data_IF_943858540435
#
_entry.id   IF_943858540435
#
_cell.length_a   1.000
_cell.length_b   1.000
_cell.length_c   1.000
_cell.angle_alpha   90.00
_cell.angle_beta   90.00
_cell.angle_gamma   90.00
#
_symmetry.space_group_name_H-M   'P 1'
#
loop_
_entity.id
_entity.type
_entity.pdbx_description
1 polymer ?
#
# COMPACT_ATOMS: atom_id res chain seq x y z
N UNK A 1 -0.73 -21.73 -2.42
CA UNK A 1 -0.79 -21.43 -3.63
C UNK A 1 0.55 -21.35 -4.27
N UNK A 2 0.81 -21.65 -5.34
CA UNK A 2 1.98 -21.66 -6.57
C UNK A 2 2.24 -20.59 -6.99
N UNK A 3 3.23 -19.42 -6.36
CA UNK A 3 3.38 -18.33 -6.72
C UNK A 3 4.50 -18.68 -7.52
N UNK A 4 5.00 -17.77 -8.87
CA UNK A 4 6.16 -17.50 -9.44
C UNK A 4 6.45 -16.57 -10.12
N UNK A 5 7.56 -16.42 -10.81
CA UNK A 5 8.10 -15.03 -11.11
C UNK A 5 6.89 -15.10 -12.60
N UNK A 6 6.74 -15.73 -13.43
CA UNK A 6 5.67 -15.41 -14.37
C UNK A 6 4.21 -15.79 -14.19
N UNK A 7 3.91 -16.09 -12.89
CA UNK A 7 2.29 -16.27 -12.50
C UNK A 7 2.27 -15.82 -11.19
N UNK A 8 1.97 -14.83 -10.67
CA UNK A 8 1.90 -14.23 -8.75
C UNK A 8 1.08 -13.64 -8.86
N UNK A 9 -0.30 -13.40 -10.04
CA UNK A 9 -1.92 -13.17 -9.30
C UNK A 9 -2.35 -13.97 -8.46
N UNK A 10 -3.26 -12.90 -7.18
CA UNK A 10 -4.06 -13.54 -6.30
C UNK A 10 -5.62 -12.66 -6.94
N UNK A 11 -6.37 -13.96 -6.69
CA UNK A 11 -8.11 -13.15 -6.71
C UNK A 11 -8.55 -12.13 -5.77
N UNK A 12 -8.81 -11.12 -6.39
CA UNK A 12 -10.02 -10.17 -5.62
C UNK A 12 -11.26 -10.61 -5.61
N UNK A 13 -11.74 -10.07 -4.60
CA UNK A 13 -13.42 -10.37 -4.60
C UNK A 13 -14.07 -10.18 -5.30
N UNK A 14 -14.44 -9.34 -6.66
CA UNK A 14 -14.71 -8.76 -7.79
C UNK A 14 -14.34 -9.63 -8.93
N UNK A 15 -13.68 -10.35 -8.66
CA UNK A 15 -13.50 -11.36 -10.05
C UNK A 15 -12.22 -11.02 -11.09
N UNK A 16 -11.35 -9.76 -10.22
CA UNK A 16 -10.42 -9.57 -10.93
C UNK A 16 -9.18 -10.10 -9.72
N UNK A 17 -8.10 -10.02 -10.44
CA UNK A 17 -6.79 -10.29 -9.86
C UNK A 17 -5.85 -9.36 -9.65
N UNK A 18 -4.94 -9.53 -8.68
CA UNK A 18 -3.72 -8.41 -8.43
C UNK A 18 -2.44 -9.11 -8.51
N UNK A 19 -1.41 -8.59 -9.14
CA UNK A 19 -0.09 -9.31 -9.09
C UNK A 19 0.67 -9.02 -7.15
N UNK A 20 0.93 -9.92 -6.70
CA UNK A 20 0.86 -9.93 -5.21
C UNK A 20 2.33 -9.72 -4.79
N UNK A 21 3.08 -9.21 -5.82
CA UNK A 21 4.27 -7.76 -5.64
C UNK A 21 4.18 -6.73 -6.84
N UNK A 22 4.34 -5.69 -6.25
CA UNK A 22 4.67 -4.71 -6.77
C UNK A 22 5.53 -3.65 -6.92
N UNK A 23 5.44 -2.61 -7.68
CA UNK A 23 6.72 -1.21 -7.57
C UNK A 23 5.95 0.09 -6.95
N UNK A 24 6.50 0.21 -5.27
CA UNK A 24 6.19 1.44 -5.07
C UNK A 24 6.82 2.64 -5.58
N UNK A 25 6.06 3.67 -5.57
CA UNK A 25 6.91 4.97 -6.43
C UNK A 25 7.03 6.20 -5.56
N UNK A 26 6.47 5.90 -4.35
CA UNK A 26 6.24 7.46 -3.39
C UNK A 26 8.21 7.58 -3.42
N UNK A 27 8.53 8.77 -3.60
CA UNK A 27 10.22 9.00 -3.29
C UNK A 27 10.07 10.61 -2.99
N UNK A 28 10.77 11.31 -2.09
CA UNK A 28 10.67 12.47 -1.85
C UNK A 28 10.50 13.86 -3.19
N UNK A 29 9.62 13.94 -3.26
CA UNK A 29 9.57 14.96 -4.64
C UNK A 29 10.80 16.14 -4.61
N UNK A 30 11.30 16.85 -3.43
CA UNK A 30 12.14 17.83 -3.39
C UNK A 30 13.12 17.32 -3.91
N UNK A 31 13.80 16.33 -2.85
CA UNK A 31 15.33 15.14 -3.45
C UNK A 31 15.04 14.54 -4.57
N UNK A 32 14.52 13.99 -5.04
CA UNK A 32 14.54 12.95 -6.58
C UNK A 32 14.84 13.96 -7.49
N UNK A 33 15.55 13.23 -8.61
CA UNK A 33 15.57 13.78 -9.92
C UNK A 33 14.57 13.59 -10.64
N UNK A 34 14.17 14.39 -11.51
CA UNK A 34 13.16 13.72 -12.28
C UNK A 34 13.67 12.92 -13.89
N UNK A 35 12.52 11.97 -13.88
CA UNK A 35 12.70 11.14 -14.96
C UNK A 35 13.40 9.44 -13.94
N UNK A 36 13.56 9.49 -12.49
CA UNK A 36 14.01 8.22 -11.80
C UNK A 36 12.70 7.49 -11.60
N UNK A 37 11.63 7.91 -11.82
CA UNK A 37 10.44 7.19 -11.52
C UNK A 37 9.90 6.29 -13.04
N UNK A 38 10.00 7.44 -13.62
CA UNK A 38 10.32 6.14 -15.31
C UNK A 38 11.20 5.67 -15.51
N UNK A 39 12.47 5.72 -15.46
CA UNK A 39 13.30 4.87 -15.26
C UNK A 39 13.09 3.02 -14.47
N UNK A 40 12.74 3.70 -13.47
CA UNK A 40 12.56 2.83 -12.47
C UNK A 40 11.42 1.76 -12.82
N UNK A 41 10.42 2.42 -13.21
CA UNK A 41 9.23 1.74 -13.85
C UNK A 41 9.42 0.77 -14.68
N UNK A 42 9.89 1.44 -15.58
CA UNK A 42 10.68 0.66 -16.69
C UNK A 42 11.34 -0.94 -16.14
N UNK A 43 12.32 -0.92 -15.68
CA UNK A 43 13.08 -1.27 -15.37
C UNK A 43 12.58 -2.80 -14.64
N UNK A 44 11.61 -2.27 -14.21
CA UNK A 44 10.59 -3.08 -12.83
C UNK A 44 9.90 -3.95 -14.18
N UNK A 45 8.77 -3.61 -15.16
CA UNK A 45 8.42 -4.04 -16.33
C UNK A 45 9.72 -5.15 -16.60
N UNK A 46 10.52 -4.80 -16.97
CA UNK A 46 11.59 -5.33 -17.81
C UNK A 46 11.87 -6.86 -16.64
N UNK A 47 12.26 -7.26 -15.34
CA UNK A 47 12.56 -7.57 -14.38
C UNK A 47 11.25 -8.66 -14.23
N UNK A 48 9.63 -8.17 -14.91
CA UNK A 48 9.05 -8.73 -14.31
C UNK A 48 7.82 -8.46 -13.70
N UNK A 49 8.02 -7.26 -13.06
CA UNK A 49 7.02 -6.30 -12.29
C UNK A 49 6.01 -6.22 -12.95
N UNK A 50 4.25 -6.76 -12.68
CA UNK A 50 2.85 -6.23 -13.74
C UNK A 50 2.33 -5.49 -12.18
N UNK A 51 2.54 -5.15 -11.43
CA UNK A 51 1.68 -4.11 -10.39
C UNK A 51 2.74 -2.96 -10.24
N UNK A 52 2.01 -1.87 -10.53
CA UNK A 52 2.65 -0.73 -10.01
C UNK A 52 2.06 0.27 -9.11
N UNK A 53 2.51 0.67 -8.01
CA UNK A 53 1.39 1.43 -7.03
C UNK A 53 1.86 3.42 -6.61
N UNK A 54 0.93 3.66 -7.27
CA UNK A 54 1.34 5.37 -6.89
C UNK A 54 0.01 6.36 -6.65
N UNK A 55 0.44 7.33 -6.70
CA UNK A 55 -0.45 8.22 -6.19
C UNK A 55 -0.05 9.62 -6.73
N UNK A 56 -1.31 10.69 -7.29
CA UNK A 56 -1.27 11.66 -7.95
C UNK A 56 -0.12 12.46 -7.01
N UNK A 57 -0.26 12.30 -5.62
CA UNK A 57 0.19 13.97 -4.71
C UNK A 57 1.69 13.25 -4.68
N UNK A 58 2.31 11.83 -5.13
CA UNK A 58 3.48 11.86 -5.42
C UNK A 58 4.55 12.92 -6.19
N UNK A 59 3.47 13.26 -7.20
CA UNK A 59 4.20 14.20 -8.18
C UNK A 59 5.05 13.83 -9.26
N UNK A 60 4.91 12.33 -9.32
CA UNK A 60 5.97 11.52 -10.72
C UNK A 60 4.51 10.86 -10.94
N UNK A 61 3.16 10.51 -11.26
CA UNK A 61 2.20 9.77 -11.75
C UNK A 61 2.52 9.95 -13.73
N UNK A 62 2.72 11.08 -13.80
CA UNK A 62 3.03 11.19 -15.09
C UNK A 62 3.92 10.55 -15.55
N UNK A 63 5.25 10.26 -14.93
CA UNK A 63 6.38 9.56 -15.45
C UNK A 63 5.89 8.03 -15.16
N UNK A 64 5.11 7.55 -14.30
CA UNK A 64 5.06 6.29 -14.01
C UNK A 64 3.80 5.44 -15.47
N UNK A 65 3.10 6.62 -15.91
CA UNK A 65 2.01 6.67 -17.31
C UNK A 65 3.00 6.48 -18.27
N UNK A 66 4.16 7.82 -18.33
CA UNK A 66 4.96 7.41 -19.39
C UNK A 66 6.17 6.25 -19.64
N UNK A 67 6.28 5.71 -18.37
CA UNK A 67 6.69 4.13 -18.52
C UNK A 67 5.97 3.32 -18.60
N UNK A 68 4.81 3.21 -18.69
CA UNK A 68 4.09 2.23 -18.72
C UNK A 68 3.41 2.34 -20.63
N UNK A 69 3.35 4.15 -20.88
CA UNK A 69 3.21 3.69 -22.53
C UNK A 69 4.34 2.96 -23.18
N UNK A 70 5.44 3.35 -22.63
CA UNK A 70 6.77 3.00 -23.82
C UNK A 70 6.31 1.83 -23.62
N UNK A 71 6.45 0.72 -22.40
CA UNK A 71 6.52 -0.44 -22.57
C UNK A 71 5.72 -1.16 -22.96
N UNK A 72 4.35 -0.56 -23.38
CA UNK A 72 3.23 -0.99 -24.14
C UNK A 72 3.60 -0.64 -25.75
N UNK A 73 4.20 0.18 -26.20
CA UNK A 73 4.37 0.94 -27.30
C UNK A 73 6.00 -0.14 -27.89
N UNK A 74 6.01 -0.12 -27.47
CA UNK A 74 7.51 -1.20 -27.68
C UNK A 74 7.26 -2.54 -27.51
N UNK A 75 5.89 -3.47 -27.51
CA UNK A 75 5.51 -5.39 -27.38
C UNK A 75 5.52 -5.44 -26.16
N UNK A 76 6.41 -4.67 -24.85
CA UNK A 76 7.39 -5.90 -23.68
C UNK A 76 5.96 -6.13 -23.26
N UNK A 77 4.71 -5.80 -23.02
CA UNK A 77 3.79 -6.09 -22.39
C UNK A 77 1.89 -5.60 -22.80
N UNK A 78 1.01 -5.77 -22.88
CA UNK A 78 0.17 -5.35 -23.47
C UNK A 78 -0.61 -4.65 -22.30
N UNK A 79 -1.35 -3.36 -22.12
CA UNK A 79 -2.22 -2.86 -21.02
C UNK A 79 -3.29 -3.91 -20.11
N UNK A 80 -3.37 -4.87 -20.91
CA UNK A 80 -4.21 -6.18 -19.43
C UNK A 80 -3.00 -6.86 -18.52
N UNK A 81 -1.72 -6.75 -19.14
CA UNK A 81 -1.04 -7.18 -18.04
C UNK A 81 -0.36 -6.34 -17.11
N UNK A 82 -0.79 -5.56 -17.05
CA UNK A 82 -0.37 -4.31 -15.52
C UNK A 82 -1.69 -4.16 -14.89
N UNK A 83 -1.18 -4.43 -13.95
CA UNK A 83 -1.95 -3.74 -12.65
C UNK A 83 -1.69 -2.10 -12.47
N UNK A 84 -2.32 -1.05 -12.25
CA UNK A 84 -1.55 0.12 -11.54
C UNK A 84 -2.91 0.51 -10.67
N UNK A 85 -2.57 0.72 -9.09
CA UNK A 85 -3.16 1.39 -8.04
C UNK A 85 -3.01 3.23 -8.36
N UNK A 86 -3.82 3.92 -8.13
CA UNK A 86 -3.84 4.89 -8.13
C UNK A 86 -4.53 5.41 -6.76
N UNK A 87 -4.23 6.68 -5.74
CA UNK A 87 -5.06 7.27 -5.03
C UNK A 87 -5.12 8.56 -5.29
N UNK A 88 -6.33 9.29 -5.08
CA UNK A 88 -6.91 10.48 -5.75
C UNK A 88 -6.55 11.43 -4.73
N UNK A 89 -6.25 12.50 -5.39
CA UNK A 89 -5.65 13.63 -4.00
C UNK A 89 -5.15 14.93 -4.75
N UNK A 90 -5.48 16.20 -4.47
CA UNK A 90 -4.98 16.97 -5.16
C UNK A 90 -3.49 17.86 -4.00
N UNK A 91 -3.75 17.57 -3.25
CA UNK A 91 -2.71 18.57 -2.26
C UNK A 91 -2.84 17.12 -1.25
N UNK A 92 -1.43 17.66 -0.73
CA UNK A 92 -0.41 16.42 0.08
C UNK A 92 -1.19 16.74 1.52
N UNK A 93 -1.16 17.92 2.11
CA UNK A 93 -1.69 18.10 3.13
C UNK A 93 -2.41 20.03 2.80
N UNK A 94 -3.59 19.93 2.61
CA UNK A 94 -3.87 21.54 2.91
C UNK A 94 -3.65 22.43 3.97
N UNK A 95 -2.79 23.60 4.03
CA UNK A 95 -2.79 24.59 5.43
C UNK A 95 -3.39 25.82 4.94
N UNK A 96 -4.20 26.11 6.12
CA UNK A 96 -4.49 27.79 6.10
C UNK A 96 -3.21 28.65 5.99
N UNK A 97 -3.15 30.07 5.80
CA UNK A 97 -2.31 30.99 6.23
C UNK A 97 -1.45 30.92 7.44
N UNK A 98 -2.49 30.41 8.29
CA UNK A 98 -1.48 30.08 9.63
C UNK A 98 -0.85 28.87 10.06
N UNK A 99 -0.73 28.05 8.97
CA UNK A 99 0.13 27.06 8.77
C UNK A 99 -1.12 26.13 9.47
N UNK A 100 -2.48 26.02 10.02
CA UNK A 100 -3.25 25.13 10.72
C UNK A 100 -3.98 24.68 9.56
N UNK A 101 -3.84 22.93 9.95
CA UNK A 101 -4.37 21.46 8.91
C UNK A 101 -5.88 21.95 8.52
N UNK A 102 -6.43 22.07 7.31
CA UNK A 102 -7.77 22.58 7.04
C UNK A 102 -8.33 20.98 6.65
N UNK A 103 -9.36 21.29 7.71
CA UNK A 103 -10.00 19.51 7.64
C UNK A 103 -11.12 19.28 7.15
N UNK A 104 -11.54 18.93 6.56
CA UNK A 104 -13.41 18.84 5.64
C UNK A 104 -14.18 17.63 6.48
N UNK A 105 -15.66 18.37 6.75
CA UNK A 105 -16.10 16.52 7.73
C UNK A 105 -16.21 15.52 6.66
N UNK A 106 -15.82 14.52 7.24
CA UNK A 106 -15.49 12.88 6.22
C UNK A 106 -17.06 12.21 6.23
N UNK A 107 -16.94 11.81 4.84
CA UNK A 107 -18.46 10.71 5.12
C UNK A 107 -17.85 10.10 3.90
N UNK A 108 -17.56 9.10 4.46
CA UNK A 108 -17.01 7.87 3.94
C UNK A 108 -17.88 7.14 3.01
N UNK A 109 -19.01 6.76 3.03
CA UNK A 109 -19.79 6.15 2.53
C UNK A 109 -20.55 6.96 1.31
N UNK A 110 -20.51 8.49 1.68
CA UNK A 110 -21.04 9.30 0.38
C UNK A 110 -19.50 9.37 -0.08
N UNK A 111 -17.95 9.04 -0.36
CA UNK A 111 -17.18 9.22 -1.07
C UNK A 111 -17.22 7.80 -1.52
N UNK A 112 -17.54 6.94 -1.23
CA UNK A 112 -17.43 5.47 -1.71
C UNK A 112 -18.63 5.46 -2.59
N UNK A 113 -19.63 5.81 -2.55
CA UNK A 113 -20.38 5.93 -3.68
C UNK A 113 -19.86 6.62 -4.77
N UNK A 114 -19.46 7.46 -4.92
CA UNK A 114 -18.84 8.32 -5.89
C UNK A 114 -17.49 7.27 -6.36
N UNK A 115 -16.87 6.73 -5.63
CA UNK A 115 -16.20 5.64 -6.23
C UNK A 115 -16.83 4.57 -6.92
N UNK A 116 -18.17 4.00 -6.26
CA UNK A 116 -18.63 3.32 -7.01
C UNK A 116 -19.07 3.45 -8.33
N UNK A 117 -19.51 5.12 -8.53
CA UNK A 117 -19.83 5.39 -9.57
C UNK A 117 -18.50 5.44 -10.62
N UNK A 118 -17.39 5.91 -10.33
CA UNK A 118 -16.31 5.72 -11.21
C UNK A 118 -16.19 4.21 -11.80
N UNK A 119 -16.14 3.26 -11.02
CA UNK A 119 -16.77 1.42 -11.32
C UNK A 119 -17.46 1.48 -12.69
N UNK A 120 -18.33 2.19 -12.49
CA UNK A 120 -19.65 2.09 -13.33
C UNK A 120 -19.27 2.74 -14.58
N UNK A 121 -18.87 3.51 -14.46
CA UNK A 121 -18.41 4.49 -15.56
C UNK A 121 -17.22 3.90 -16.36
N UNK A 122 -16.50 2.71 -15.75
CA UNK A 122 -15.90 1.92 -16.30
C UNK A 122 -14.27 2.93 -16.51
N UNK A 123 -14.22 3.51 -15.69
CA UNK A 123 -12.90 4.55 -15.53
C UNK A 123 -11.93 3.78 -15.11
N UNK A 124 -12.26 2.69 -13.48
CA UNK A 124 -11.57 1.48 -12.70
C UNK A 124 -12.14 0.40 -12.33
N UNK A 125 -11.40 -0.49 -12.45
CA UNK A 125 -11.67 -1.93 -12.62
C UNK A 125 -12.17 -2.23 -10.81
N UNK A 126 -11.05 -2.32 -10.20
CA UNK A 126 -11.69 -2.23 -8.57
C UNK A 126 -11.48 -1.45 -8.18
N UNK A 127 -12.60 -1.87 -6.54
CA UNK A 127 -12.10 -0.31 -5.42
C UNK A 127 -11.09 -0.50 -4.57
N UNK A 128 -10.92 0.00 -3.62
CA UNK A 128 -10.29 -0.39 -1.79
C UNK A 128 -10.06 0.91 -1.28
N UNK A 129 -9.24 0.63 -0.01
CA UNK A 129 -9.04 1.67 0.65
C UNK A 129 -7.79 1.24 0.84
N UNK A 130 -7.27 2.81 1.69
CA UNK A 130 -5.86 2.68 2.44
C UNK A 130 -5.92 3.03 3.81
N UNK A 131 -4.82 2.69 4.73
CA UNK A 131 -4.77 3.23 6.11
C UNK A 131 -6.49 3.10 6.89
N UNK A 132 -7.35 2.16 6.08
CA UNK A 132 -8.85 1.58 7.29
C UNK A 132 -8.22 0.84 8.20
N UNK A 133 -8.96 1.24 9.36
CA UNK A 133 -9.15 0.21 10.40
C UNK A 133 -10.77 -0.32 10.40
N UNK A 134 -10.80 -1.37 11.24
CA UNK A 134 -11.77 -2.42 11.13
C UNK A 134 -13.63 -1.43 11.07
N UNK A 135 -13.60 -0.66 12.34
CA UNK A 135 -14.18 0.15 12.28
C UNK A 135 -14.70 0.86 11.14
N UNK A 136 -14.32 1.96 10.24
CA UNK A 136 -13.95 1.95 8.88
C UNK A 136 -14.48 1.24 7.91
N UNK A 137 -13.69 -0.01 7.95
CA UNK A 137 -14.58 -0.79 7.28
C UNK A 137 -15.35 -1.77 6.74
N UNK A 138 -16.06 -1.64 8.54
CA UNK A 138 -17.51 -2.11 8.99
C UNK A 138 -18.30 -1.13 8.28
N UNK A 139 -17.65 0.38 8.42
CA UNK A 139 -18.67 1.63 8.31
C UNK A 139 -19.57 1.21 6.39
N UNK A 140 -18.64 1.09 6.04
CA UNK A 140 -18.44 0.92 4.42
C UNK A 140 -18.98 -0.77 3.94
N UNK A 141 -18.71 -1.52 4.41
CA UNK A 141 -19.59 -2.88 4.51
C UNK A 141 -20.79 -2.95 5.29
N UNK A 142 -21.37 -2.31 5.78
CA UNK A 142 -22.72 -2.27 6.62
C UNK A 142 -23.67 -1.33 5.74
N UNK A 143 -22.77 -0.11 4.91
CA UNK A 143 -23.47 0.79 4.32
C UNK A 143 -24.88 0.26 3.16
N UNK A 144 -26.12 0.62 3.87
CA UNK A 144 -27.21 0.64 3.15
C UNK A 144 -26.55 0.84 1.35
N UNK A 145 -27.66 -0.14 0.60
CA UNK A 145 -27.33 -0.18 -0.78
C UNK A 145 -25.81 -0.11 -1.47
N UNK A 146 -24.77 -1.02 -0.90
CA UNK A 146 -23.39 -1.04 -1.14
C UNK A 146 -23.40 -2.05 -2.52
N UNK A 147 -23.25 -1.09 -3.15
CA UNK A 147 -22.61 -2.25 -4.38
C UNK A 147 -21.49 -2.57 -4.62
N UNK A 148 -20.28 -2.22 -4.41
CA UNK A 148 -18.96 -2.77 -4.64
C UNK A 148 -18.71 -2.51 -3.24
N UNK A 149 -17.80 -3.89 -2.58
CA UNK A 149 -17.34 -4.03 -1.39
C UNK A 149 -16.13 -3.77 -1.80
N UNK A 150 -15.28 -2.95 -0.49
CA UNK A 150 -13.58 -2.88 -1.03
C UNK A 150 -12.90 -4.28 -0.87
N UNK A 151 -12.70 -4.05 -2.15
CA UNK A 151 -11.75 -5.41 -2.50
C UNK A 151 -10.00 -5.19 -1.53
N UNK A 152 -9.37 -4.44 -1.46
CA UNK A 152 -8.25 -4.53 -1.08
C UNK A 152 -8.38 -3.30 0.05
N UNK A 153 -7.28 -3.34 1.21
CA UNK A 153 -7.11 -2.54 1.69
C UNK A 153 -5.23 -2.16 2.30
N UNK A 154 -4.75 -1.01 1.80
CA UNK A 154 -3.41 -0.66 1.92
C UNK A 154 -2.84 -0.20 2.93
N UNK A 155 -2.34 -0.68 3.95
CA UNK A 155 -1.81 -0.44 5.67
C UNK A 155 -0.07 -1.26 5.55
N UNK A 156 0.31 -0.22 6.54
CA UNK A 156 2.00 -0.68 7.04
C UNK A 156 1.65 -1.97 7.07
N UNK A 157 2.76 -2.77 6.60
CA UNK A 157 2.48 -4.85 7.23
C UNK A 157 3.98 -5.02 6.62
N UNK A 158 4.43 -5.63 7.53
CA UNK A 158 5.86 -6.00 7.79
C UNK A 158 5.95 -6.88 8.88
N UNK A 159 7.36 -7.46 9.44
CA UNK A 159 7.83 -8.30 10.10
C UNK A 159 7.33 -7.78 11.89
N UNK A 160 7.78 -6.16 11.97
CA UNK A 160 8.02 -5.79 12.94
C UNK A 160 6.20 -4.88 13.37
N UNK A 161 5.59 -5.51 12.45
CA UNK A 161 3.94 -4.44 12.55
C UNK A 161 3.05 -5.75 11.51
N UNK A 162 3.07 -6.46 11.97
CA UNK A 162 2.22 -7.79 11.39
C UNK A 162 0.80 -7.55 11.16
N UNK A 163 0.62 -6.83 11.53
CA UNK A 163 -1.30 -6.48 11.12
C UNK A 163 -2.13 -8.01 11.72
N UNK A 164 -1.67 -8.64 12.70
CA UNK A 164 -2.83 -9.97 12.91
C UNK A 164 -4.00 -9.66 13.03
N UNK A 165 -4.51 -8.82 13.53
CA UNK A 165 -6.24 -8.74 13.86
C UNK A 165 -6.78 -8.35 12.61
N UNK A 166 -6.24 -7.22 11.67
CA UNK A 166 -6.83 -6.52 10.57
C UNK A 166 -6.65 -7.19 9.20
N UNK A 167 -5.29 -8.45 9.52
CA UNK A 167 -5.46 -8.92 8.36
C UNK A 167 -6.26 -10.71 8.24
N UNK A 168 -6.52 -10.74 10.06
CA UNK A 168 -7.16 -11.62 9.73
C UNK A 168 -9.29 -11.44 9.49
N UNK A 169 -9.01 -10.02 9.78
CA UNK A 169 -10.57 -9.31 9.68
C UNK A 169 -10.62 -9.40 8.15
N UNK A 170 -9.65 -8.46 7.44
CA UNK A 170 -9.66 -8.50 5.62
C UNK A 170 -10.22 -9.85 5.85
N UNK A 171 -9.48 -10.65 5.55
CA UNK A 171 -9.41 -12.16 5.21
C UNK A 171 -10.93 -12.69 5.37
N UNK A 172 -11.58 -12.76 6.50
CA UNK A 172 -12.60 -12.87 6.71
C UNK A 172 -14.13 -12.50 5.93
N UNK A 173 -13.68 -11.37 5.64
CA UNK A 173 -13.94 -10.20 4.43
C UNK A 173 -13.80 -10.24 2.66
N UNK A 174 -12.89 -11.63 2.21
CA UNK A 174 -12.41 -11.80 1.43
C UNK A 174 -11.73 -10.09 1.36
N UNK A 175 -11.06 -9.30 1.95
CA UNK A 175 -10.54 -8.10 1.13
C UNK A 175 -8.72 -8.64 1.63
N UNK A 176 -8.60 -8.05 0.78
CA UNK A 176 -6.51 -8.03 0.28
C UNK A 176 -5.60 -7.02 0.83
N UNK A 177 -5.07 -7.36 1.98
CA UNK A 177 -4.32 -6.82 2.29
C UNK A 177 -3.30 -6.33 1.69
N UNK A 178 -2.83 -5.12 0.88
CA UNK A 178 -1.36 -4.46 0.59
C UNK A 178 -0.65 -4.03 1.60
N UNK A 179 0.92 -4.45 1.97
CA UNK A 179 1.43 -3.92 2.59
C UNK A 179 2.26 -2.38 1.88
N UNK A 180 2.04 -1.67 2.16
CA UNK A 180 2.71 -0.23 2.01
C UNK A 180 3.85 -0.47 3.50
N UNK A 181 5.17 0.11 2.82
CA UNK A 181 6.18 0.74 3.80
C UNK A 181 6.90 -1.42 3.94
N UNK A 182 6.48 -2.09 2.93
CA UNK A 182 7.03 -3.60 3.34
C UNK A 182 8.52 -3.76 3.55
N UNK A 183 9.25 -2.96 3.54
CA UNK A 183 10.72 -2.88 3.46
C UNK A 183 11.40 -2.04 4.93
N UNK A 184 10.21 -1.47 5.67
CA UNK A 184 10.33 -0.62 6.81
C UNK A 184 11.17 0.42 6.46
N UNK A 185 10.46 1.28 5.30
CA UNK A 185 10.46 2.60 4.81
C UNK A 185 11.51 3.17 4.59
N UNK A 186 11.90 4.40 3.67
CA UNK A 186 13.07 4.71 3.49
C UNK A 186 14.02 5.34 4.76
N UNK A 187 13.21 5.32 6.02
CA UNK A 187 13.36 6.32 7.24
C UNK A 187 13.47 7.92 7.23
N UNK A 188 12.99 8.16 6.41
CA UNK A 188 12.81 9.76 6.26
C UNK A 188 12.24 10.23 7.93
N UNK A 189 13.36 11.42 8.54
CA UNK A 189 12.68 11.00 9.99
C UNK A 189 11.03 12.71 9.76
N UNK A 190 10.95 12.97 8.51
CA UNK A 190 10.34 14.13 8.61
C UNK A 190 8.33 13.33 8.39
N UNK A 191 8.21 12.03 8.45
CA UNK A 191 7.27 11.25 8.75
C UNK A 191 7.53 9.95 9.21
N UNK A 192 8.87 9.54 9.26
CA UNK A 192 9.22 8.10 10.27
C UNK A 192 9.33 8.22 11.75
N UNK A 193 8.78 6.97 12.21
CA UNK A 193 9.16 6.91 13.50
C UNK A 193 10.50 6.33 13.73
N UNK A 194 11.96 7.03 13.94
CA UNK A 194 13.39 7.00 13.76
C UNK A 194 13.40 6.12 14.94
N UNK A 195 12.40 6.47 15.92
CA UNK A 195 13.07 5.82 17.26
C UNK A 195 13.00 4.02 17.50
N UNK A 196 12.79 3.50 16.11
CA UNK A 196 12.41 1.98 16.30
C UNK A 196 13.62 1.62 14.82
N UNK A 197 14.30 0.63 15.32
CA UNK A 197 15.40 0.20 15.20
C UNK A 197 14.99 -0.10 13.21
N UNK A 198 15.87 -0.13 12.25
CA UNK A 198 15.76 -0.29 11.21
C UNK A 198 15.52 -2.11 10.90
N UNK A 199 14.32 -2.25 10.21
CA UNK A 199 13.84 -3.29 10.06
C UNK A 199 14.53 -4.50 9.01
N UNK A 200 15.63 -3.74 8.40
CA UNK A 200 16.49 -4.37 7.25
C UNK A 200 18.16 -4.88 8.27
N UNK A 201 17.62 -4.42 9.36
CA UNK A 201 19.55 -4.76 9.99
C UNK A 201 19.04 -5.56 10.88
N UNK A 202 17.55 -6.01 10.75
CA UNK A 202 17.52 -7.29 12.69
C UNK A 202 18.54 -8.36 12.22
N UNK A 203 18.82 -8.61 13.33
CA UNK A 203 19.97 -10.06 13.31
C UNK A 203 19.09 -10.99 12.98
N UNK A 204 17.80 -11.56 13.29
CA UNK A 204 17.66 -13.18 12.89
C UNK A 204 17.12 -12.81 11.88
N UNK A 205 16.18 -11.67 11.06
CA UNK A 205 16.20 -11.90 9.40
C UNK A 205 17.04 -11.69 8.76
N UNK A 206 18.97 -11.05 9.41
CA UNK A 206 19.86 -11.28 8.31
C UNK A 206 19.95 -12.82 8.68
N UNK A 207 20.13 -13.70 9.98
CA UNK A 207 20.74 -14.88 10.33
C UNK A 207 19.71 -15.81 8.95
N UNK A 208 18.23 -15.69 9.20
CA UNK A 208 17.73 -16.24 7.94
C UNK A 208 18.11 -15.99 6.41
N UNK A 209 18.29 -14.66 6.05
CA UNK A 209 18.74 -14.26 4.72
C UNK A 209 20.17 -15.35 4.39
N UNK A 210 20.77 -15.25 5.35
CA UNK A 210 21.95 -16.28 4.82
C UNK A 210 21.87 -17.64 4.60
N UNK A 211 20.44 -18.46 5.53
CA UNK A 211 20.10 -19.67 5.14
C UNK A 211 19.54 -19.81 3.81
N UNK A 212 19.08 -18.76 3.28
CA UNK A 212 18.71 -19.08 1.69
C UNK A 212 19.45 -18.29 0.88
N UNK A 213 20.87 -17.59 1.50
CA UNK A 213 21.62 -17.00 0.34
C UNK A 213 20.45 -15.97 -0.29
N UNK A 214 19.82 -14.83 0.41
CA UNK A 214 18.69 -14.43 0.55
C UNK A 214 19.07 -12.64 0.96
N UNK A 215 18.85 -11.35 0.72
CA UNK A 215 19.12 -10.18 1.59
C UNK A 215 17.79 -9.91 2.34
N UNK A 216 17.91 -9.66 3.78
CA UNK A 216 17.06 -9.36 4.19
C UNK A 216 15.38 -8.67 3.95
N UNK A 217 15.63 -7.94 2.71
CA UNK A 217 15.05 -7.07 1.63
C UNK A 217 14.03 -8.83 1.30
N UNK A 218 14.70 -9.61 0.99
CA UNK A 218 13.70 -10.74 -0.09
C UNK A 218 13.46 -11.50 1.53
N UNK A 219 13.99 -11.67 2.22
CA UNK A 219 13.41 -12.51 3.48
C UNK A 219 11.64 -11.84 3.53
N UNK A 220 12.07 -10.38 4.39
CA UNK A 220 10.32 -9.64 4.96
C UNK A 220 9.29 -9.74 3.71
N UNK A 221 10.09 -9.63 2.06
CA UNK A 221 8.83 -9.75 0.81
C UNK A 221 8.39 -11.03 0.84
N UNK A 222 9.19 -12.27 1.13
CA UNK A 222 8.93 -13.15 1.02
C UNK A 222 7.51 -13.66 1.92
N UNK A 223 8.10 -13.05 3.38
CA UNK A 223 7.28 -13.23 4.36
C UNK A 223 5.63 -13.39 4.29
N UNK A 224 5.68 -11.80 3.64
CA UNK A 224 4.09 -11.08 3.52
C UNK A 224 3.35 -12.12 2.19
N UNK A 225 4.63 -11.94 0.99
CA UNK A 225 3.86 -12.73 -0.02
C UNK A 225 3.11 -14.20 0.39
N UNK A 226 3.67 -15.09 0.75
CA UNK A 226 3.33 -16.44 1.58
C UNK A 226 2.48 -16.16 1.97
N UNK A 227 1.56 -15.57 3.03
CA UNK A 227 0.70 -15.42 3.48
C UNK A 227 -0.36 -14.55 2.62
N UNK A 228 -0.23 -14.51 1.63
CA UNK A 228 -1.37 -13.85 1.15
C UNK A 228 -1.43 -12.46 0.56
N UNK A 229 -0.47 -11.61 1.41
CA UNK A 229 -0.11 -10.23 1.57
C UNK A 229 0.85 -9.76 0.58
N UNK A 230 -0.33 -8.88 -0.69
CA UNK A 230 0.19 -8.04 -1.44
C UNK A 230 1.67 -7.19 -0.70
N UNK A 231 2.79 -7.49 -1.55
CA UNK A 231 4.06 -5.99 -1.13
C UNK A 231 4.07 -5.09 -1.99
N UNK A 232 4.83 -3.92 -2.02
CA UNK A 232 4.63 -3.08 -2.96
C UNK A 232 6.20 -2.09 -2.57
N UNK A 233 7.37 -2.86 -2.94
CA UNK A 233 8.40 -2.18 -2.46
C UNK A 233 9.26 -1.09 -3.06
N UNK A 234 9.42 -0.17 -2.80
CA UNK A 234 10.04 1.06 -3.64
C UNK A 234 11.54 0.93 -3.71
N UNK A 235 12.17 1.01 -4.79
CA UNK A 235 13.44 0.99 -5.19
C UNK A 235 14.00 2.18 -6.41
N UNK A 236 14.21 3.04 -6.86
CA UNK A 236 14.64 3.57 -7.87
C UNK A 236 16.09 3.46 -7.95
N UNK A 237 16.57 2.33 -7.28
CA UNK A 237 17.74 1.15 -7.38
C UNK A 237 17.47 0.40 -8.87
N UNK A 238 18.39 0.23 -10.05
CA UNK A 238 18.25 -0.76 -10.38
C UNK A 238 18.49 -2.26 -9.91
N UNK A 239 19.37 -2.25 -9.13
CA UNK A 239 20.05 -3.47 -8.94
C UNK A 239 19.03 -4.15 -7.30
N UNK A 240 18.40 -3.02 -7.17
CA UNK A 240 17.45 -3.69 -5.81
C UNK A 240 16.23 -3.66 -6.72
N UNK A 241 15.51 -3.31 -7.29
CA UNK A 241 14.45 -3.61 -7.98
C UNK A 241 14.73 -4.87 -8.93
N UNK A 242 15.87 -5.26 -9.09
CA UNK A 242 15.76 -6.84 -9.59
C UNK A 242 16.07 -7.76 -8.58
N UNK A 243 16.57 -7.17 -7.25
CA UNK A 243 16.75 -8.20 -6.27
C UNK A 243 15.35 -8.52 -5.52
N UNK A 244 14.64 -7.83 -5.68
CA UNK A 244 13.08 -7.35 -4.46
C UNK A 244 12.25 -8.35 -5.33
N UNK A 245 12.57 -8.67 -6.65
CA UNK A 245 11.59 -9.55 -7.66
C UNK A 245 12.12 -11.16 -7.40
N UNK A 246 12.94 -10.87 -6.74
CA UNK A 246 14.02 -12.79 -6.62
C UNK A 246 13.49 -13.39 -5.37
N UNK A 247 11.65 -13.24 -5.07
CA UNK A 247 11.44 -13.74 -3.97
C UNK A 247 10.38 -15.04 -4.08
N UNK A 248 10.34 -15.94 -5.67
CA UNK A 248 9.79 -17.07 -6.12
C UNK A 248 10.51 -18.11 -6.18
N UNK A 249 11.89 -17.97 -5.48
CA UNK A 249 12.69 -19.47 -5.65
C UNK A 249 13.15 -19.77 -4.68
N UNK A 250 12.58 -19.50 -3.64
CA UNK A 250 12.26 -20.09 -2.37
C UNK A 250 11.29 -20.23 -1.46
N UNK A 251 11.17 -20.59 -0.25
CA UNK A 251 9.86 -20.80 0.71
C UNK A 251 10.04 -20.60 2.24
N UNK A 252 9.61 -20.67 3.06
CA UNK A 252 9.90 -20.73 4.80
C UNK A 252 9.04 -21.75 4.81
N UNK A 253 9.35 -22.57 5.74
CA UNK A 253 8.57 -23.24 6.60
C UNK A 253 7.57 -23.25 7.66
N UNK A 254 6.60 -23.46 8.09
CA UNK A 254 5.38 -22.93 9.22
C UNK A 254 6.03 -22.24 9.84
N UNK A 255 7.15 -22.94 10.55
CA UNK A 255 8.43 -22.51 12.01
C UNK A 255 9.46 -21.46 11.65
N UNK A 256 9.90 -21.24 10.38
CA UNK A 256 10.34 -19.99 10.05
C UNK A 256 9.02 -18.85 9.95
N UNK A 257 8.28 -19.38 9.56
CA UNK A 257 6.71 -18.42 9.46
C UNK A 257 6.30 -17.60 10.17
N UNK A 258 6.48 -18.69 11.82
CA UNK A 258 6.21 -18.41 13.25
C UNK A 258 7.01 -17.46 13.67
N UNK A 259 8.40 -17.77 13.19
CA UNK A 259 9.49 -17.07 13.93
C UNK A 259 9.57 -15.52 13.77
N UNK A 260 9.17 -15.38 11.96
CA UNK A 260 9.60 -13.84 11.60
C UNK A 260 8.17 -13.28 12.38
N UNK A 261 6.85 -13.63 12.31
CA UNK A 261 5.64 -13.54 13.15
C UNK A 261 5.73 -13.00 14.23
N UNK A 262 6.85 -13.58 14.82
CA UNK A 262 6.94 -13.34 16.59
C UNK A 262 7.66 -12.01 16.83
N UNK A 263 8.58 -11.44 15.19
CA UNK A 263 9.15 -10.30 15.38
C UNK A 263 8.26 -9.23 15.23
N UNK A 264 6.47 -9.38 15.40
CA UNK A 264 5.77 -8.12 15.35
C UNK A 264 5.76 -7.25 16.80
N UNK A 265 6.55 -6.04 17.10
CA UNK A 265 6.49 -4.70 18.12
C UNK A 265 5.33 -4.35 18.43
N UNK A 266 4.40 -4.18 17.03
CA UNK A 266 2.97 -3.87 17.43
C UNK A 266 3.57 -2.41 17.56
N UNK A 267 4.34 -1.89 16.81
CA UNK A 267 4.52 -0.39 16.63
C UNK A 267 4.75 0.08 15.09
N UNK A 268 4.27 1.17 15.03
CA UNK A 268 4.46 1.65 13.26
C UNK A 268 5.28 2.73 13.53
N UNK A 269 6.44 2.24 11.55
CA UNK A 269 6.71 3.51 11.66
C UNK A 269 6.49 4.34 11.30
N UNK A 270 4.82 4.46 10.38
CA UNK A 270 3.87 4.97 10.00
C UNK A 270 2.78 5.36 11.14
N UNK A 271 2.96 6.28 12.27
CA UNK A 271 1.98 6.96 13.03
C UNK A 271 0.90 7.71 12.50
N UNK A 272 1.61 8.82 11.67
CA UNK A 272 0.92 10.23 10.99
C UNK A 272 0.19 10.80 11.98
N UNK A 273 1.39 11.05 13.07
CA UNK A 273 0.91 11.85 14.55
C UNK A 273 0.14 13.22 14.42
N UNK A 274 0.95 14.12 13.44
CA UNK A 274 0.10 15.00 12.75
C UNK A 274 -1.55 15.18 12.74
N UNK A 275 -1.99 13.77 12.55
CA UNK A 275 -3.03 13.60 11.92
C UNK A 275 -3.78 13.10 13.67
N UNK A 276 -3.46 13.30 14.71
CA UNK A 276 -4.33 13.11 15.82
C UNK A 276 -5.40 13.51 16.54
N UNK A 277 -5.40 14.81 16.27
CA UNK A 277 -6.73 15.44 16.01
C UNK A 277 -8.09 15.27 15.26
N UNK A 278 -7.49 14.48 14.60
CA UNK A 278 -8.50 14.08 13.40
C UNK A 278 -9.26 12.96 13.86
N UNK A 279 -10.89 13.12 13.45
CA UNK A 279 -11.54 11.94 14.62
C UNK A 279 -11.18 10.33 13.50
N UNK A 280 -10.63 10.54 12.40
CA UNK A 280 -11.05 9.51 11.30
C UNK A 280 -9.38 8.91 11.25
N UNK A 281 -8.81 9.62 11.66
CA UNK A 281 -7.34 9.68 12.21
C UNK A 281 -7.33 7.76 12.63
N UNK A 282 -6.98 6.83 11.96
CA UNK A 282 -7.13 5.49 12.46
C UNK A 282 -5.89 5.27 13.59
N UNK A 283 -6.59 5.68 14.70
CA UNK A 283 -5.82 5.58 15.59
C UNK A 283 -5.88 3.86 16.58
N UNK A 284 -4.95 3.39 15.64
CA UNK A 284 -5.07 1.85 16.03
C UNK A 284 -4.52 1.50 17.46
N UNK A 285 -5.11 1.28 18.37
CA UNK A 285 -4.81 0.80 19.99
C UNK A 285 -4.64 1.70 21.20
N UNK A 286 -5.49 2.93 21.28
CA UNK A 286 -5.58 3.53 22.32
C UNK A 286 -7.15 3.32 22.96
N UNK A 287 -6.74 3.04 24.48
CA UNK A 287 -8.13 2.06 25.14
C UNK A 287 -9.39 3.31 24.94
N UNK A 288 -10.63 3.04 24.66
CA UNK A 288 -11.81 3.93 25.09
C UNK A 288 -11.49 4.97 26.17
N UNK A 289 -11.04 4.71 27.19
CA UNK A 289 -10.54 5.61 28.56
C UNK A 289 -9.88 6.68 28.31
N UNK A 290 -8.63 6.52 27.37
CA UNK A 290 -7.82 7.41 27.00
C UNK A 290 -8.25 8.56 26.15
N UNK A 291 -9.50 8.01 25.50
CA UNK A 291 -10.09 9.15 24.26
C UNK A 291 -11.41 9.93 25.54
N UNK A 292 -12.04 9.86 26.39
CA UNK A 292 -12.49 10.67 27.24
C UNK A 292 -11.50 11.70 27.66
N UNK A 293 -10.41 12.09 28.08
CA UNK A 293 -10.07 13.10 28.76
C UNK A 293 -9.10 14.63 27.61
N UNK A 294 -9.88 14.40 25.74
CA UNK A 294 -9.52 15.55 25.29
C UNK A 294 -10.60 15.80 24.39
N UNK A 295 -11.90 14.87 24.04
CA UNK A 295 -12.86 15.24 22.87
C UNK A 295 -14.09 16.08 24.02
N UNK A 296 -13.99 16.72 24.77
CA UNK A 296 -15.28 17.79 24.95
C UNK A 296 -15.04 18.87 23.92
N UNK A 297 -16.48 18.47 23.53
CA UNK A 297 -17.12 19.66 22.13
C UNK A 297 -15.95 19.91 21.00
N UNK A 298 -16.07 19.05 20.07
CA UNK A 298 -15.75 19.87 18.49
C UNK A 298 -16.00 18.81 17.74
N UNK A 299 -17.13 19.28 16.59
CA UNK A 299 -17.47 18.81 15.59
C UNK A 299 -16.46 17.39 14.76
N UNK A 300 -17.51 17.05 13.87
CA UNK A 300 -16.93 15.26 12.62
C UNK A 300 -15.66 15.85 11.97
N UNK A 301 -14.36 15.88 12.34
CA UNK A 301 -13.55 16.45 11.00
C UNK A 301 -12.74 15.16 10.71
N UNK A 302 -12.37 15.10 9.06
CA UNK A 302 -11.65 13.64 8.60
C UNK A 302 -10.71 14.39 7.54
N UNK A 303 -10.02 13.34 7.13
CA UNK A 303 -8.77 13.32 6.29
C UNK A 303 -9.19 13.16 4.68
N UNK A 304 -8.97 13.33 3.81
CA UNK A 304 -9.41 12.60 2.23
C UNK A 304 -8.41 11.26 1.72
N UNK A 305 -7.66 11.39 3.07
CA UNK A 305 -5.97 10.47 2.64
C UNK A 305 -6.12 8.44 2.65
N UNK A 306 -7.77 8.66 2.70
CA UNK A 306 -7.94 7.24 3.48
C UNK A 306 -8.54 6.34 1.88
N UNK A 307 -8.49 6.85 0.65
CA UNK A 307 -9.22 5.78 -0.27
C UNK A 307 -7.98 5.23 -0.97
N UNK A 308 -8.47 4.20 -1.78
CA UNK A 308 -7.55 3.65 -2.70
C UNK A 308 -8.58 3.57 -4.72
N UNK A 309 -7.76 3.84 -5.70
CA UNK A 309 -8.57 3.64 -6.99
C UNK A 309 -7.63 2.37 -7.36
N UNK A 310 -8.08 1.12 -7.73
CA UNK A 310 -7.52 0.16 -8.03
C UNK A 310 -7.46 0.56 -9.75
N UNK A 311 -6.91 1.51 -10.50
CA UNK A 311 -6.70 1.74 -11.59
C UNK A 311 -6.36 1.05 -13.08
N UNK A 312 -7.34 0.15 -13.26
CA UNK A 312 -6.99 -0.44 -14.61
C UNK A 312 -8.00 0.26 -15.61
N UNK A 313 -7.39 1.50 -16.09
CA UNK A 313 -8.01 2.57 -16.97
C UNK A 313 -7.31 1.96 -18.32
N UNK A 314 -8.73 1.55 -19.54
CA UNK A 314 -7.93 2.19 -20.77
C UNK A 314 -8.57 3.70 -21.09
N UNK A 315 -7.90 4.46 -21.90
CA UNK A 315 -8.13 5.08 -22.87
C UNK A 315 -7.35 5.03 -24.15
N UNK A 316 -7.80 4.39 -25.18
CA UNK A 316 -7.54 5.05 -26.78
C UNK A 316 -7.44 6.55 -26.57
N UNK A 317 -6.20 7.60 -26.63
CA UNK A 317 -6.68 8.50 -27.39
C UNK A 317 -6.77 8.45 -28.72
N UNK A 318 -7.82 8.57 -29.50
CA UNK A 318 -8.47 8.85 -30.83
C UNK A 318 -8.01 10.43 -30.85
#
# INVERSE_FOLDING_TARGET
>A
MHLSAVNHRIPLSDGNSIPIIGLGTYSAPISTPKGSCATSVKIAIDTGYRHIDGAYIYQNEHEVGEAIREKIAQGKVRREDIFYCGKPGDDVYPKDENGKWLYHKSNLCATWEALEACKDAGLVKSLGVSNFNHRQLELILNKPGLKYKPVSNQVECHPYFTQPKLLKFCQKHDIVIVAYSPLGTCRDPSWVNVSVQPLLKDPFLKALGKKYNKTVAQIVLRFNIQRGVVVIPKSFNPERIKENFQIFDFSFTEEEMKDIEALNKNIRYVELLIFTRNIWCPTWGKSETERKIKVKQDEDFGSRRCLCLLLHSPRKEN
#
